data_IF_129622606266
#
_entry.id   IF_129622606266
#
_cell.length_a   1.000
_cell.length_b   1.000
_cell.length_c   1.000
_cell.angle_alpha   90.00
_cell.angle_beta   90.00
_cell.angle_gamma   90.00
#
_symmetry.space_group_name_H-M   'P 1'
#
loop_
_entity.id
_entity.type
_entity.pdbx_description
1 polymer ?
#
# COMPACT_ATOMS: atom_id res chain seq x y z
N UNK A 1 19.18 19.41 8.80
CA UNK A 1 18.34 18.56 7.98
C UNK A 1 17.91 17.14 9.45
N UNK A 2 16.24 17.26 10.01
CA UNK A 2 16.38 16.41 11.07
C UNK A 2 16.31 14.96 9.89
N UNK A 3 17.10 14.28 10.69
CA UNK A 3 17.26 12.92 9.80
C UNK A 3 15.96 12.40 10.46
N UNK A 4 15.12 11.93 8.96
CA UNK A 4 13.48 11.24 9.23
C UNK A 4 13.79 10.04 9.37
N UNK A 5 13.56 9.53 11.22
CA UNK A 5 13.09 8.24 11.96
C UNK A 5 13.08 7.50 10.76
N UNK A 6 13.85 6.23 10.56
CA UNK A 6 13.07 5.42 9.33
C UNK A 6 11.92 4.30 10.08
N UNK A 7 10.60 3.93 9.86
CA UNK A 7 9.99 3.42 9.80
C UNK A 7 9.93 2.13 9.43
N UNK A 8 10.50 1.51 8.66
CA UNK A 8 10.74 0.81 8.01
C UNK A 8 12.32 0.32 7.82
N UNK A 9 13.50 -0.32 8.11
CA UNK A 9 14.51 -0.75 7.92
C UNK A 9 14.65 -1.87 7.07
N UNK A 10 15.02 -2.16 5.75
CA UNK A 10 14.60 -3.74 5.01
C UNK A 10 16.23 -4.02 4.93
N UNK A 11 17.11 -4.82 5.75
CA UNK A 11 18.27 -5.17 5.44
C UNK A 11 18.61 -6.56 4.71
N UNK A 12 19.03 -6.64 3.45
CA UNK A 12 19.29 -7.85 2.47
C UNK A 12 18.55 -9.15 3.31
N UNK A 13 16.91 -8.52 2.61
CA UNK A 13 16.19 -9.65 3.24
C UNK A 13 15.66 -10.94 1.81
N UNK A 14 16.16 -11.73 2.30
CA UNK A 14 15.17 -12.78 1.44
C UNK A 14 14.05 -14.03 1.98
N UNK A 15 13.58 -14.44 1.17
CA UNK A 15 12.70 -15.44 1.48
C UNK A 15 12.34 -16.14 0.45
N UNK A 16 12.21 -17.37 1.12
CA UNK A 16 11.90 -18.69 -0.01
C UNK A 16 10.63 -19.29 0.52
N UNK A 17 9.37 -19.47 -0.41
CA UNK A 17 8.89 -20.56 0.14
C UNK A 17 8.73 -21.90 -0.63
N UNK A 18 8.36 -22.68 0.50
CA UNK A 18 9.27 -24.61 0.05
C UNK A 18 7.72 -25.06 -0.07
N UNK A 19 7.32 -25.89 -1.30
CA UNK A 19 6.25 -26.38 -1.72
C UNK A 19 6.49 -28.30 -0.71
N UNK A 20 4.87 -28.98 -1.57
CA UNK A 20 4.99 -29.83 -0.72
C UNK A 20 6.12 -30.64 -1.37
N UNK A 21 6.46 -30.89 -2.17
CA UNK A 21 7.68 -31.66 -2.90
C UNK A 21 8.76 -30.99 -2.59
N UNK A 22 9.37 -29.92 -1.44
CA UNK A 22 10.18 -29.59 -1.48
C UNK A 22 11.21 -29.33 -2.11
N UNK A 23 10.52 -28.12 -2.92
CA UNK A 23 11.27 -27.19 -4.06
C UNK A 23 11.17 -25.94 -3.27
N UNK A 24 12.21 -25.37 -3.25
CA UNK A 24 12.21 -23.69 -2.80
C UNK A 24 12.08 -22.96 -4.22
N UNK A 25 10.92 -22.23 -3.91
CA UNK A 25 10.76 -20.97 -5.13
C UNK A 25 10.75 -19.54 -3.86
N UNK A 26 12.11 -18.85 -4.65
CA UNK A 26 13.05 -17.60 -4.08
C UNK A 26 11.81 -16.44 -3.96
N UNK A 27 10.58 -15.85 -3.23
CA UNK A 27 10.04 -15.08 -3.57
C UNK A 27 11.09 -13.69 -3.44
N UNK A 28 11.40 -13.70 -2.25
CA UNK A 28 12.07 -12.18 -1.87
C UNK A 28 13.91 -12.39 -2.07
N UNK A 29 14.77 -11.85 -2.82
CA UNK A 29 16.07 -12.53 -3.51
C UNK A 29 16.61 -11.07 -3.20
N UNK A 30 17.22 -10.37 -2.03
CA UNK A 30 18.54 -9.67 -1.29
C UNK A 30 17.70 -8.34 -1.17
N UNK A 31 16.73 -8.09 -0.79
CA UNK A 31 15.89 -6.85 -0.53
C UNK A 31 16.66 -6.00 0.22
N UNK A 32 16.49 -4.60 -0.40
CA UNK A 32 17.32 -3.64 0.61
C UNK A 32 16.35 -2.45 0.23
N UNK A 33 16.14 -2.09 1.55
CA UNK A 33 15.06 -0.76 1.33
C UNK A 33 15.23 0.22 2.30
N UNK A 34 14.51 1.28 2.83
CA UNK A 34 14.39 2.26 3.97
C UNK A 34 13.08 2.94 3.76
N UNK A 35 12.32 3.12 4.43
CA UNK A 35 10.86 3.70 4.65
C UNK A 35 10.87 4.42 5.79
N UNK A 36 11.04 5.92 5.77
CA UNK A 36 10.67 7.04 6.63
C UNK A 36 8.91 7.12 7.13
N UNK A 37 9.29 7.24 8.19
CA UNK A 37 8.03 7.85 9.16
C UNK A 37 7.31 8.53 8.20
N UNK A 38 6.00 8.94 8.21
CA UNK A 38 4.78 9.53 7.55
C UNK A 38 5.11 9.45 5.69
N UNK A 39 5.90 8.28 5.10
CA UNK A 39 6.29 8.61 3.58
C UNK A 39 4.90 7.75 3.00
N UNK A 40 4.64 8.34 2.14
CA UNK A 40 4.00 7.14 1.12
C UNK A 40 4.49 6.35 0.14
N UNK A 41 5.02 5.37 0.24
CA UNK A 41 5.04 4.28 -0.48
C UNK A 41 4.81 3.62 -1.72
N UNK A 42 4.68 3.95 -3.05
CA UNK A 42 4.20 2.56 -3.47
C UNK A 42 5.01 1.68 -4.11
N UNK A 43 4.57 0.66 -4.00
CA UNK A 43 5.58 -0.72 -4.22
C UNK A 43 4.24 -1.40 -5.85
N UNK A 44 5.08 -1.06 -6.73
CA UNK A 44 4.29 -1.49 -8.16
C UNK A 44 5.45 -2.86 -8.77
N UNK A 45 4.92 -3.50 -9.79
CA UNK A 45 5.68 -4.90 -10.10
C UNK A 45 4.63 -5.71 -10.95
N UNK A 46 5.04 -6.83 -11.62
CA UNK A 46 4.37 -7.72 -12.51
C UNK A 46 3.95 -8.84 -11.19
N UNK A 47 2.71 -9.30 -11.84
CA UNK A 47 2.31 -10.62 -10.83
C UNK A 47 3.33 -11.67 -10.49
N UNK A 48 3.74 -11.92 -9.00
CA UNK A 48 4.62 -13.30 -8.85
C UNK A 48 5.76 -12.17 -8.86
N UNK A 49 6.01 -11.13 -8.88
CA UNK A 49 7.47 -10.48 -8.39
C UNK A 49 7.65 -9.94 -7.23
N UNK A 50 7.18 -10.77 -5.99
CA UNK A 50 7.29 -10.38 -3.90
C UNK A 50 7.04 -9.05 -3.59
N UNK A 51 5.73 -8.33 -4.17
CA UNK A 51 5.10 -7.40 -3.52
C UNK A 51 4.41 -7.92 -2.35
N UNK A 52 3.73 -8.67 -2.38
CA UNK A 52 2.65 -9.37 -1.33
C UNK A 52 3.39 -10.09 -0.21
N UNK A 53 4.48 -10.66 -0.46
CA UNK A 53 5.31 -11.37 0.10
C UNK A 53 6.17 -10.48 0.86
N UNK A 54 6.62 -9.49 0.47
CA UNK A 54 7.65 -8.28 1.55
C UNK A 54 6.43 -7.58 2.29
N UNK A 55 5.38 -7.11 1.45
CA UNK A 55 4.51 -6.57 2.84
C UNK A 55 4.02 -7.49 3.86
N UNK A 56 4.05 -9.10 3.92
CA UNK A 56 3.79 -9.79 4.67
C UNK A 56 4.96 -9.68 5.60
N UNK A 57 5.77 -9.30 5.16
CA UNK A 57 7.02 -9.56 6.27
C UNK A 57 7.32 -7.78 7.52
N UNK A 58 6.86 -7.04 6.38
CA UNK A 58 6.68 -5.51 7.30
C UNK A 58 5.66 -5.48 8.28
N UNK A 59 4.49 -6.38 8.26
CA UNK A 59 3.78 -6.85 9.18
C UNK A 59 3.96 -7.98 10.33
N UNK A 60 5.04 -8.63 9.66
CA UNK A 60 5.79 -10.00 10.84
C UNK A 60 4.71 -11.22 10.43
N UNK A 61 3.59 -11.32 9.42
CA UNK A 61 2.78 -12.26 8.94
C UNK A 61 3.63 -13.12 8.25
N UNK A 62 5.17 -13.50 7.64
CA UNK A 62 5.75 -13.83 7.16
C UNK A 62 7.18 -13.35 8.02
N UNK A 63 8.12 -14.39 8.38
CA UNK A 63 9.49 -14.27 8.98
C UNK A 63 10.63 -14.52 7.59
N UNK A 64 11.45 -13.68 7.30
CA UNK A 64 12.93 -13.43 6.37
C UNK A 64 13.41 -14.66 6.76
N UNK A 65 13.99 -15.77 5.47
CA UNK A 65 14.72 -16.61 5.77
C UNK A 65 16.50 -15.91 5.66
N UNK A 66 16.54 -14.96 5.13
CA UNK A 66 18.08 -14.18 5.46
C UNK A 66 17.76 -12.87 5.73
N UNK A 67 18.76 -12.24 6.16
CA UNK A 67 18.56 -10.64 6.47
C UNK A 67 17.71 -10.85 7.60
N UNK A 68 17.39 -9.13 7.95
CA UNK A 68 16.60 -8.67 9.11
C UNK A 68 15.57 -7.58 8.39
N UNK A 69 14.26 -7.44 8.92
CA UNK A 69 13.31 -5.84 9.14
C UNK A 69 13.58 -5.55 10.47
N UNK A 70 13.43 -4.26 10.25
CA UNK A 70 13.64 -3.32 11.78
C UNK A 70 12.12 -1.99 11.12
N UNK A 71 11.17 -2.61 12.46
CA UNK A 71 9.96 -1.59 12.41
C UNK A 71 10.00 -0.62 13.78
N UNK A 72 10.39 0.72 13.23
CA UNK A 72 10.30 1.56 14.12
C UNK A 72 11.30 0.94 15.25
N UNK A 73 13.11 0.43 14.67
CA UNK A 73 13.62 0.14 15.76
C UNK A 73 13.29 -0.95 16.10
N UNK A 74 12.51 -2.14 15.80
CA UNK A 74 12.39 -3.07 16.27
C UNK A 74 12.63 -4.33 15.25
N UNK A 75 13.64 -4.98 15.68
CA UNK A 75 13.83 -6.18 14.76
C UNK A 75 12.06 -7.24 14.41
N UNK A 76 12.08 -8.31 13.37
CA UNK A 76 11.32 -8.83 12.90
C UNK A 76 11.54 -10.25 13.56
N UNK A 77 12.70 -10.16 13.92
CA UNK A 77 13.32 -11.66 14.27
C UNK A 77 12.79 -11.71 15.96
N UNK A 78 12.41 -10.67 16.52
CA UNK A 78 12.64 -10.78 17.98
C UNK A 78 11.04 -11.21 18.73
N UNK A 79 11.22 -12.53 18.46
CA UNK A 79 9.45 -13.40 19.07
C UNK A 79 8.77 -12.63 20.27
N UNK A 80 9.56 -11.95 21.12
CA UNK A 80 9.04 -11.49 22.18
C UNK A 80 9.02 -10.10 21.93
N UNK A 81 8.87 -9.26 21.06
CA UNK A 81 8.43 -8.21 20.42
C UNK A 81 7.04 -8.21 19.15
N UNK A 82 6.85 -9.41 18.95
CA UNK A 82 5.63 -9.07 17.75
C UNK A 82 4.43 -8.18 17.90
N UNK A 83 4.25 -8.76 19.27
CA UNK A 83 3.06 -7.55 19.24
C UNK A 83 3.74 -6.30 19.02
N UNK A 84 4.69 -5.95 19.65
CA UNK A 84 4.76 -4.29 19.59
C UNK A 84 5.27 -3.99 17.90
N UNK A 85 5.30 -4.97 16.95
CA UNK A 85 5.52 -5.07 15.88
C UNK A 85 3.96 -4.39 15.70
N UNK A 86 2.87 -5.46 15.68
CA UNK A 86 1.84 -5.75 14.90
C UNK A 86 0.41 -4.51 15.40
N UNK A 87 1.03 -3.81 16.25
CA UNK A 87 0.50 -2.68 16.89
C UNK A 87 0.59 -1.66 16.06
N UNK A 88 1.66 -1.16 15.50
CA UNK A 88 2.40 0.01 15.11
C UNK A 88 2.05 -0.39 13.54
N UNK A 89 1.99 -1.75 12.80
CA UNK A 89 1.54 -1.43 11.27
C UNK A 89 0.22 -2.34 11.35
N UNK A 90 -0.52 -1.59 10.73
CA UNK A 90 -1.57 -2.58 9.90
C UNK A 90 -1.71 -3.09 8.31
N UNK A 91 -2.96 -4.01 8.48
CA UNK A 91 -2.15 -4.50 6.99
C UNK A 91 -3.56 -4.87 6.85
N UNK A 92 -4.05 -4.19 5.33
CA UNK A 92 -5.45 -4.40 4.76
C UNK A 92 -5.23 -5.42 3.48
N UNK A 93 -5.98 -5.93 3.34
CA UNK A 93 -5.55 -7.29 2.40
C UNK A 93 -6.40 -7.11 0.83
N UNK A 94 -5.93 -7.56 0.18
CA UNK A 94 -7.14 -7.58 -1.52
C UNK A 94 -8.51 -7.97 -1.73
N UNK A 95 -8.94 -8.81 -0.52
CA UNK A 95 -10.34 -8.98 -0.32
C UNK A 95 -10.29 -8.84 1.10
N UNK A 96 -11.68 -7.79 1.22
CA UNK A 96 -12.46 -7.72 1.94
C UNK A 96 -12.90 -8.17 2.63
N UNK A 97 -13.73 -9.71 1.95
CA UNK A 97 -14.70 -10.55 2.88
C UNK A 97 -13.36 -11.58 3.64
N UNK A 98 -12.40 -11.80 3.11
CA UNK A 98 -11.82 -12.20 3.71
C UNK A 98 -11.16 -11.42 4.93
N UNK A 99 -11.19 -10.26 5.26
CA UNK A 99 -10.59 -9.37 6.89
C UNK A 99 -11.49 -9.34 7.36
N UNK A 100 -13.48 -8.97 6.69
CA UNK A 100 -13.89 -8.86 7.60
C UNK A 100 -15.11 -10.14 8.49
N UNK A 101 -15.05 -10.22 9.86
CA UNK A 101 -15.33 -11.45 10.30
C UNK A 101 -16.17 -11.11 11.46
N UNK A 102 -16.96 -10.16 11.53
CA UNK A 102 -18.37 -10.02 12.63
C UNK A 102 -19.55 -9.79 11.43
N UNK A 103 -20.30 -10.38 12.20
CA UNK A 103 -21.77 -9.97 11.68
C UNK A 103 -21.89 -8.67 11.78
N UNK A 104 -21.80 -7.42 12.37
CA UNK A 104 -22.10 -6.15 12.29
C UNK A 104 -20.99 -5.09 12.25
N UNK A 105 -20.88 -4.39 11.52
CA UNK A 105 -19.39 -3.17 10.88
C UNK A 105 -18.78 -2.59 12.48
N UNK A 106 -20.23 -1.67 13.20
CA UNK A 106 -18.84 -1.61 14.37
C UNK A 106 -18.59 -2.64 15.15
N UNK A 107 -18.87 -3.93 15.26
CA UNK A 107 -18.49 -5.00 16.38
C UNK A 107 -16.78 -5.39 15.03
N UNK A 108 -16.97 -5.50 13.70
CA UNK A 108 -15.48 -5.82 13.08
C UNK A 108 -14.48 -4.79 13.07
N UNK A 109 -14.81 -3.40 13.39
CA UNK A 109 -14.02 -2.13 13.14
C UNK A 109 -13.61 -2.38 15.17
N UNK A 110 -14.67 -3.02 15.79
CA UNK A 110 -14.10 -3.11 17.41
C UNK A 110 -13.23 -4.62 17.60
N UNK A 111 -13.31 -5.22 16.53
CA UNK A 111 -12.51 -7.11 16.99
C UNK A 111 -10.65 -6.37 17.08
N UNK A 112 -9.90 -5.73 16.51
CA UNK A 112 -8.79 -5.28 16.73
C UNK A 112 -8.63 -4.68 18.09
N UNK A 113 -9.03 -3.68 18.18
CA UNK A 113 -8.63 -2.53 19.38
C UNK A 113 -8.82 -3.77 20.42
N UNK A 114 -9.96 -4.20 20.92
CA UNK A 114 -10.76 -5.18 21.57
C UNK A 114 -9.67 -6.59 21.71
N UNK A 115 -8.69 -7.02 21.19
CA UNK A 115 -8.05 -8.25 21.14
C UNK A 115 -6.56 -7.41 21.71
N UNK A 116 -6.35 -6.51 21.69
CA UNK A 116 -5.40 -5.56 22.12
C UNK A 116 -5.70 -5.16 23.48
N UNK A 117 -6.79 -5.50 24.22
CA UNK A 117 -7.11 -4.66 25.32
C UNK A 117 -7.32 -3.75 26.13
N UNK A 118 -8.21 -2.73 24.59
CA UNK A 118 -8.45 -1.63 25.09
C UNK A 118 -9.70 -1.30 26.03
N UNK A 119 -9.93 -0.54 26.98
CA UNK A 119 -10.78 -0.56 27.53
C UNK A 119 -12.03 -0.16 26.78
N UNK A 120 -13.29 -0.12 27.15
CA UNK A 120 -14.86 0.00 26.73
C UNK A 120 -14.79 0.83 26.08
N UNK A 121 -14.15 2.54 27.62
CA UNK A 121 -14.85 3.45 26.87
C UNK A 121 -14.03 4.21 25.91
N UNK A 122 -12.82 3.67 25.88
CA UNK A 122 -11.96 4.27 24.62
C UNK A 122 -11.74 3.45 23.60
N UNK A 123 -12.08 2.24 23.51
CA UNK A 123 -13.08 1.49 22.56
C UNK A 123 -13.89 1.93 21.50
N UNK A 124 -14.87 2.47 21.98
CA UNK A 124 -16.03 2.67 21.28
C UNK A 124 -15.31 4.32 20.95
N UNK A 125 -14.97 5.36 21.59
CA UNK A 125 -14.53 6.42 20.47
C UNK A 125 -13.14 6.46 19.86
N UNK A 126 -12.39 5.32 19.58
CA UNK A 126 -11.62 4.31 18.93
C UNK A 126 -12.42 4.16 17.89
N UNK A 127 -13.73 3.23 17.93
CA UNK A 127 -14.25 2.53 16.64
C UNK A 127 -15.11 3.61 16.25
N UNK A 128 -15.80 4.68 16.44
CA UNK A 128 -16.57 6.16 15.91
C UNK A 128 -15.65 6.96 15.26
N UNK A 129 -14.04 7.32 15.15
CA UNK A 129 -13.22 7.97 14.87
C UNK A 129 -12.96 7.15 13.55
N UNK A 130 -12.77 5.75 13.78
CA UNK A 130 -12.56 5.40 12.49
C UNK A 130 -13.28 5.32 11.57
N UNK A 131 -14.56 4.85 11.88
CA UNK A 131 -15.58 4.63 10.92
C UNK A 131 -15.79 6.46 10.41
N UNK A 132 -15.60 7.40 11.24
CA UNK A 132 -15.84 9.02 10.26
C UNK A 132 -14.73 9.14 9.53
N UNK A 133 -13.35 9.07 10.14
CA UNK A 133 -12.29 8.74 9.16
C UNK A 133 -12.24 8.26 7.80
N UNK A 134 -13.25 6.91 7.55
CA UNK A 134 -13.11 6.75 6.32
C UNK A 134 -14.73 6.90 6.09
N UNK A 135 -15.63 7.36 6.69
CA UNK A 135 -17.19 7.99 5.86
C UNK A 135 -17.86 6.85 6.06
N UNK A 136 -18.24 6.08 6.93
CA UNK A 136 -18.81 5.07 7.10
C UNK A 136 -19.55 5.16 8.62
N UNK A 137 -19.89 6.30 9.25
CA UNK A 137 -21.01 6.15 10.56
C UNK A 137 -22.07 5.45 10.10
N UNK A 138 -22.93 5.82 9.50
CA UNK A 138 -23.97 5.99 9.06
C UNK A 138 -24.11 4.12 8.42
N UNK A 139 -23.61 3.36 8.31
CA UNK A 139 -23.09 1.93 8.14
C UNK A 139 -23.36 0.93 9.54
N UNK A 140 -22.77 1.83 10.50
CA UNK A 140 -22.17 1.28 12.08
C UNK A 140 -23.09 -0.60 12.50
N UNK A 141 -24.10 -0.29 12.30
CA UNK A 141 -25.18 -1.39 12.46
C UNK A 141 -25.64 -1.79 11.32
N UNK A 142 -25.03 -2.05 10.40
CA UNK A 142 -25.29 -2.71 9.14
C UNK A 142 -24.10 -3.99 8.90
N UNK A 143 -25.13 -5.06 8.58
CA UNK A 143 -24.38 -6.16 8.10
C UNK A 143 -23.18 -6.24 6.85
N UNK A 144 -22.31 -6.25 6.71
CA UNK A 144 -20.68 -5.97 5.96
C UNK A 144 -21.31 -7.08 4.63
N UNK A 145 -21.78 -7.91 4.62
CA UNK A 145 -22.85 -8.59 3.26
C UNK A 145 -23.35 -7.89 2.62
N UNK A 146 -24.13 -7.05 3.12
CA UNK A 146 -24.80 -5.66 2.20
C UNK A 146 -24.09 -4.83 1.98
N UNK A 147 -23.10 -4.33 2.04
CA UNK A 147 -22.12 -3.15 1.67
C UNK A 147 -21.49 -3.74 0.21
N UNK A 148 -21.25 -2.71 -0.42
CA UNK A 148 -20.69 -2.42 -1.39
C UNK A 148 -19.31 -2.98 -1.28
N UNK A 149 -18.11 -4.00 -2.64
CA UNK A 149 -16.86 -4.02 -2.41
C UNK A 149 -16.33 -2.72 -1.92
N UNK A 150 -16.15 -1.56 -2.05
CA UNK A 150 -15.60 -0.26 -1.98
C UNK A 150 -15.75 -0.08 -0.11
N UNK A 151 -17.16 0.06 -0.14
CA UNK A 151 -17.68 -0.10 1.25
C UNK A 151 -16.80 -0.99 2.31
N UNK A 152 -16.62 -2.36 2.18
CA UNK A 152 -16.15 -3.52 2.98
C UNK A 152 -15.00 -2.81 2.81
N UNK A 153 -14.36 -2.69 1.61
CA UNK A 153 -13.14 -2.10 1.75
C UNK A 153 -12.59 -0.79 3.13
N UNK A 154 -13.44 -0.01 2.66
CA UNK A 154 -13.44 0.63 4.17
C UNK A 154 -13.11 0.68 5.26
N UNK A 155 -14.62 -0.13 5.62
CA UNK A 155 -14.62 -0.66 6.37
C UNK A 155 -13.37 -1.63 7.20
N UNK A 156 -12.57 -2.59 6.60
CA UNK A 156 -11.42 -3.17 6.46
C UNK A 156 -10.48 -2.40 6.84
N UNK A 157 -10.19 -1.20 6.45
CA UNK A 157 -9.40 -0.14 6.94
C UNK A 157 -10.01 0.53 7.72
N UNK A 158 -11.07 1.14 8.60
CA UNK A 158 -11.08 1.27 9.72
C UNK A 158 -11.26 0.40 11.00
N UNK A 159 -11.15 -0.88 10.91
CA UNK A 159 -10.67 -1.50 11.83
C UNK A 159 -9.27 -1.71 11.73
N UNK A 160 -8.39 -1.42 10.94
CA UNK A 160 -6.97 -1.10 11.14
C UNK A 160 -7.01 0.07 12.00
N UNK A 161 -7.39 0.67 11.68
CA UNK A 161 -7.34 2.45 11.68
C UNK A 161 -8.02 2.51 13.53
N UNK A 162 -8.77 1.67 13.97
CA UNK A 162 -9.14 1.84 15.47
C UNK A 162 -8.33 1.26 16.30
N UNK A 163 -6.76 0.17 15.83
CA UNK A 163 -5.92 0.33 16.45
C UNK A 163 -4.72 1.31 16.56
N UNK A 164 -4.66 2.20 16.00
CA UNK A 164 -3.99 3.61 15.69
C UNK A 164 -2.96 3.25 15.20
N UNK A 165 -2.46 2.29 14.35
CA UNK A 165 -1.19 2.34 13.86
C UNK A 165 -0.36 3.35 13.23
N UNK A 166 0.94 3.55 13.36
CA UNK A 166 1.63 4.15 13.08
C UNK A 166 1.79 4.16 11.39
N UNK A 167 2.15 2.73 10.70
CA UNK A 167 2.08 2.56 9.39
C UNK A 167 0.75 1.97 9.12
N UNK A 168 0.26 2.26 7.94
CA UNK A 168 -0.70 0.78 7.19
C UNK A 168 -0.22 0.61 5.74
N UNK A 169 -0.02 -0.54 5.76
CA UNK A 169 0.11 -1.84 4.72
C UNK A 169 -1.00 -2.35 3.79
N UNK A 170 -1.66 -1.72 2.53
CA UNK A 170 -2.47 -1.74 1.46
C UNK A 170 -1.48 -3.12 0.82
N UNK A 171 -2.50 -4.23 0.31
CA UNK A 171 -2.12 -5.33 -0.36
C UNK A 171 -3.02 -5.17 -1.62
N UNK A 172 -2.95 -4.42 -2.48
CA UNK A 172 -3.72 -3.95 -3.84
C UNK A 172 -5.32 -3.72 -3.31
N UNK A 173 -5.35 -2.77 -2.65
CA UNK A 173 -6.81 -2.56 -1.63
C UNK A 173 -8.07 -2.40 -3.14
N UNK A 174 -7.81 -2.11 -4.18
CA UNK A 174 -8.52 -1.23 -4.80
C UNK A 174 -9.22 -2.81 -6.01
N UNK A 175 -7.43 -3.90 -6.03
CA UNK A 175 -8.21 -5.23 -7.37
C UNK A 175 -9.42 -5.43 -7.86
N UNK A 176 -10.51 -5.36 -6.64
CA UNK A 176 -11.41 -6.12 -6.75
C UNK A 176 -12.74 -5.07 -6.81
N UNK A 177 -12.34 -3.23 -7.40
CA UNK A 177 -13.39 -2.72 -6.97
C UNK A 177 -13.95 -1.98 -8.47
N UNK A 178 -14.77 -1.55 -8.44
CA UNK A 178 -14.90 -0.92 -9.40
C UNK A 178 -14.93 0.45 -9.53
N UNK A 179 -14.29 0.99 -10.83
CA UNK A 179 -13.60 2.64 -10.79
C UNK A 179 -14.20 3.85 -9.62
N UNK A 180 -15.47 3.61 -9.11
CA UNK A 180 -15.73 4.55 -8.10
C UNK A 180 -15.27 4.23 -6.95
N UNK A 181 -15.16 2.77 -6.81
CA UNK A 181 -14.96 2.25 -5.60
C UNK A 181 -13.65 2.21 -5.23
N UNK A 182 -12.53 2.18 -6.13
CA UNK A 182 -11.27 2.32 -6.41
C UNK A 182 -10.99 3.90 -6.29
N UNK A 183 -11.48 5.38 -6.74
CA UNK A 183 -11.44 6.26 -6.69
C UNK A 183 -12.09 6.77 -4.81
N UNK A 184 -12.85 5.94 -4.46
CA UNK A 184 -13.17 6.05 -3.04
C UNK A 184 -12.42 5.91 -1.90
N UNK A 185 -11.46 4.89 -2.03
CA UNK A 185 -10.79 3.79 -1.09
C UNK A 185 -9.43 4.77 -1.15
N UNK A 186 -9.03 4.95 -2.64
CA UNK A 186 -7.18 5.89 -2.59
C UNK A 186 -7.91 7.21 -2.17
N UNK A 187 -9.07 8.16 -2.69
CA UNK A 187 -8.97 9.14 -1.73
C UNK A 187 -8.81 9.30 0.10
N UNK A 188 -9.77 7.84 0.33
CA UNK A 188 -9.59 7.71 1.71
C UNK A 188 -8.41 7.52 2.54
N UNK A 189 -7.19 7.08 1.71
CA UNK A 189 -5.91 6.40 1.95
C UNK A 189 -4.79 7.63 1.93
N UNK A 190 -5.30 8.80 1.16
CA UNK A 190 -4.52 9.72 1.07
C UNK A 190 -4.86 10.86 2.17
N UNK A 191 -6.45 11.09 2.35
CA UNK A 191 -6.80 11.87 3.93
C UNK A 191 -6.14 11.08 4.98
N UNK A 192 -6.16 10.02 5.01
CA UNK A 192 -5.39 9.29 6.41
C UNK A 192 -4.21 9.83 6.44
N UNK A 193 -3.03 9.78 5.43
CA UNK A 193 -2.00 10.11 5.24
C UNK A 193 -1.54 11.55 5.45
N UNK A 194 -2.08 12.22 5.25
CA UNK A 194 -2.29 13.86 4.96
C UNK A 194 -2.67 14.32 5.87
N UNK A 195 -3.60 14.29 7.11
CA UNK A 195 -4.17 14.05 8.13
C UNK A 195 -3.54 13.48 9.20
N UNK A 196 -3.23 12.28 9.58
CA UNK A 196 -2.73 11.73 10.06
C UNK A 196 -1.05 11.25 10.39
N UNK A 197 -0.48 11.99 9.32
CA UNK A 197 1.21 11.79 9.11
C UNK A 197 1.42 9.70 9.45
N UNK A 198 0.48 8.90 8.82
CA UNK A 198 0.85 8.15 8.80
C UNK A 198 1.72 7.52 7.42
N UNK A 199 2.66 6.54 7.95
CA UNK A 199 3.14 6.06 6.85
C UNK A 199 2.45 4.77 6.03
N UNK A 200 2.36 5.16 4.60
CA UNK A 200 1.68 4.25 3.80
C UNK A 200 2.60 3.55 2.65
N UNK A 201 1.90 1.83 3.42
CA UNK A 201 3.29 0.93 1.91
C UNK A 201 1.68 0.75 1.13
N UNK A 202 1.63 0.61 0.00
CA UNK A 202 0.89 0.98 -0.97
C UNK A 202 1.08 0.11 -2.22
N UNK A 203 0.81 -1.29 -2.14
CA UNK A 203 1.10 -1.94 -3.69
C UNK A 203 0.07 -1.92 -4.45
N UNK A 204 0.11 -1.94 -5.64
CA UNK A 204 -0.52 -1.95 -6.72
C UNK A 204 -0.22 -2.19 -8.01
N UNK A 205 -1.18 -3.00 -8.86
CA UNK A 205 -1.17 -3.09 -9.91
C UNK A 205 -1.42 -1.93 -11.72
N UNK A 206 -2.00 -0.55 -10.59
CA UNK A 206 -2.99 0.32 -11.36
C UNK A 206 -1.59 1.45 -10.89
N UNK A 207 -1.19 1.54 -12.14
CA UNK A 207 -0.06 2.91 -12.15
C UNK A 207 -0.52 4.37 -12.11
N UNK A 208 -1.65 4.45 -12.00
CA UNK A 208 -2.63 5.98 -11.80
C UNK A 208 -2.74 6.00 -10.61
N UNK A 209 -2.64 4.96 -9.85
CA UNK A 209 -2.92 4.69 -8.19
C UNK A 209 -1.03 5.35 -7.37
N UNK A 210 -0.22 4.51 -8.14
CA UNK A 210 1.39 5.34 -7.75
C UNK A 210 1.69 6.89 -7.76
N UNK A 211 1.08 7.48 -8.73
CA UNK A 211 1.24 8.89 -9.26
C UNK A 211 1.42 9.84 -8.11
N UNK A 212 0.85 9.83 -6.88
CA UNK A 212 0.60 10.56 -5.91
C UNK A 212 1.07 9.69 -4.62
N UNK A 213 1.74 8.87 -4.40
CA UNK A 213 2.99 8.34 -4.08
C UNK A 213 4.21 9.77 -3.80
N UNK A 214 5.04 9.74 -2.89
CA UNK A 214 6.00 10.42 -2.63
C UNK A 214 6.95 9.91 -3.34
N UNK A 215 7.36 8.18 -3.08
CA UNK A 215 8.09 7.46 -3.76
C UNK A 215 7.87 6.19 -4.46
N UNK A 216 8.48 5.56 -5.77
CA UNK A 216 8.25 4.48 -5.80
C UNK A 216 8.79 3.02 -6.00
N UNK A 217 8.62 2.09 -5.61
CA UNK A 217 9.61 1.03 -5.64
C UNK A 217 8.99 0.17 -6.66
N UNK A 218 9.84 -0.46 -7.52
CA UNK A 218 9.67 -1.07 -8.94
C UNK A 218 10.09 -2.50 -8.23
N UNK A 219 9.46 -3.71 -8.15
CA UNK A 219 10.03 -4.93 -7.97
C UNK A 219 9.68 -6.01 -9.30
N UNK A 220 10.81 -6.73 -9.76
CA UNK A 220 11.02 -7.70 -10.36
C UNK A 220 11.80 -8.95 -10.20
N UNK A 221 10.97 -10.17 -9.97
CA UNK A 221 11.95 -11.36 -9.62
C UNK A 221 12.21 -11.62 -7.98
N UNK A 222 11.57 -11.04 -7.23
CA UNK A 222 11.94 -10.95 -5.48
C UNK A 222 12.40 -9.52 -5.29
N UNK A 223 12.89 -8.95 -6.18
CA UNK A 223 14.30 -7.83 -5.86
C UNK A 223 13.53 -6.31 -6.30
N UNK A 224 14.27 -4.85 -5.76
CA UNK A 224 13.72 -3.91 -5.94
C UNK A 224 14.75 -3.57 -7.63
N UNK A 225 14.60 -3.59 -8.43
CA UNK A 225 14.81 -3.05 -10.00
C UNK A 225 15.20 -1.73 -10.28
N UNK A 226 13.86 -0.74 -9.46
CA UNK A 226 13.86 1.18 -9.46
C UNK A 226 13.38 1.32 -8.70
N UNK A 227 13.86 2.77 -7.93
CA UNK A 227 13.47 3.50 -6.75
C UNK A 227 13.62 4.63 -7.21
N UNK A 228 12.20 5.92 -6.98
CA UNK A 228 12.33 6.90 -7.35
C UNK A 228 11.39 7.80 -7.01
N UNK A 229 10.94 8.78 -7.33
CA UNK A 229 9.62 9.92 -7.33
C UNK A 229 9.09 8.96 -8.51
N UNK A 230 7.40 9.09 -8.37
CA UNK A 230 6.68 9.22 -9.46
C UNK A 230 7.02 9.39 -11.01
N UNK A 231 7.69 10.96 -11.15
CA UNK A 231 8.12 11.44 -12.26
C UNK A 231 9.32 10.89 -12.67
N UNK A 232 10.25 10.86 -11.94
CA UNK A 232 11.19 10.19 -12.37
C UNK A 232 11.08 8.33 -12.78
N UNK A 233 10.32 7.64 -12.51
CA UNK A 233 10.26 5.94 -12.40
C UNK A 233 8.99 6.25 -13.71
N UNK A 234 7.85 6.74 -14.10
CA UNK A 234 7.24 6.78 -14.94
C UNK A 234 7.85 7.36 -16.29
N UNK A 235 8.97 8.21 -16.27
CA UNK A 235 9.54 8.93 -17.00
C UNK A 235 10.29 7.48 -17.76
N UNK A 236 10.71 6.44 -17.32
CA UNK A 236 11.57 6.03 -18.23
C UNK A 236 10.91 4.60 -18.81
N UNK A 237 9.90 4.99 -19.60
CA UNK A 237 8.59 4.54 -20.41
C UNK A 237 9.32 2.87 -20.92
N UNK A 238 10.31 2.91 -21.87
CA UNK A 238 10.45 1.82 -22.47
C UNK A 238 11.33 0.78 -21.17
N UNK A 239 11.74 1.29 -20.55
CA UNK A 239 12.69 0.53 -19.76
C UNK A 239 11.10 0.04 -18.36
N UNK A 240 10.17 0.25 -18.44
CA UNK A 240 8.45 -0.04 -17.41
C UNK A 240 8.17 -0.81 -18.52
N UNK A 241 7.62 -0.61 -19.82
CA UNK A 241 7.55 -1.58 -20.72
C UNK A 241 8.55 -2.91 -20.68
N UNK A 242 9.51 -3.25 -20.89
CA UNK A 242 10.47 -4.25 -20.75
C UNK A 242 10.16 -5.08 -19.76
N UNK A 243 9.99 -4.21 -18.32
CA UNK A 243 9.95 -5.04 -17.33
C UNK A 243 8.43 -5.52 -17.20
N UNK A 244 7.74 -5.40 -18.62
CA UNK A 244 6.20 -6.24 -18.23
C UNK A 244 5.14 -5.12 -17.82
N UNK A 245 5.55 -3.72 -17.24
CA UNK A 245 4.75 -3.26 -16.34
C UNK A 245 3.84 -2.18 -17.64
N UNK A 246 2.63 -1.57 -16.95
CA UNK A 246 1.85 -0.29 -18.11
C UNK A 246 2.16 0.82 -17.44
N UNK A 247 2.65 1.97 -17.91
CA UNK A 247 2.28 3.20 -17.74
C UNK A 247 1.58 3.84 -17.86
N UNK A 248 0.94 5.57 -16.89
CA UNK A 248 0.17 6.15 -16.95
C UNK A 248 -0.19 6.23 -18.37
N UNK A 249 -1.25 6.24 -18.44
CA UNK A 249 -1.94 6.55 -19.90
C UNK A 249 -1.46 7.94 -20.77
N UNK A 250 -1.53 9.18 -19.81
CA UNK A 250 -1.14 9.92 -20.56
C UNK A 250 0.34 10.44 -20.72
N UNK A 251 1.49 9.17 -19.88
CA UNK A 251 2.62 9.46 -19.72
C UNK A 251 2.83 8.32 -20.95
N UNK A 252 2.41 7.57 -21.77
CA UNK A 252 2.30 6.55 -22.85
C UNK A 252 1.93 7.38 -24.08
N UNK A 253 0.90 8.51 -24.42
CA UNK A 253 0.58 9.11 -25.18
C UNK A 253 1.40 10.19 -25.43
N UNK A 254 2.20 10.96 -24.46
CA UNK A 254 3.16 11.42 -24.26
C UNK A 254 4.78 11.04 -24.76
N UNK A 255 4.62 9.91 -24.90
CA UNK A 255 6.10 9.40 -25.54
C UNK A 255 5.72 8.73 -26.82
N UNK A 256 4.49 8.33 -27.13
CA UNK A 256 4.01 8.29 -28.55
C UNK A 256 4.31 9.72 -29.32
N UNK A 257 3.81 10.58 -28.93
CA UNK A 257 3.85 12.21 -29.31
C UNK A 257 5.35 12.74 -29.89
N UNK A 258 6.37 12.36 -28.75
CA UNK A 258 7.29 12.83 -28.91
C UNK A 258 8.46 11.91 -29.87
N UNK A 259 7.69 10.50 -30.40
CA UNK A 259 8.41 9.92 -30.88
C UNK A 259 7.61 10.04 -32.88
N UNK A 260 6.36 11.00 -32.57
CA UNK A 260 6.82 11.68 -33.82
C UNK A 260 6.66 12.95 -34.13
N UNK A 261 8.01 13.50 -33.13
CA UNK A 261 8.23 14.86 -32.97
C UNK A 261 7.46 16.08 -32.70
N UNK A 262 6.66 15.52 -31.72
CA UNK A 262 5.72 16.55 -31.14
C UNK A 262 6.73 17.34 -29.69
N UNK A 263 6.54 18.01 -29.41
CA UNK A 263 7.69 18.35 -28.07
C UNK A 263 7.01 18.62 -26.55
N UNK A 264 6.46 17.12 -26.41
CA UNK A 264 6.41 16.87 -25.01
C UNK A 264 6.72 16.68 -24.04
N UNK A 265 6.88 16.95 -23.27
CA UNK A 265 7.82 17.02 -22.07
C UNK A 265 7.89 15.48 -21.42
N UNK A 266 8.58 14.89 -21.06
CA UNK A 266 9.30 13.27 -21.14
C UNK A 266 8.33 12.51 -19.66
N UNK A 267 8.18 13.77 -18.74
CA UNK A 267 7.62 13.51 -17.15
C UNK A 267 6.35 14.11 -17.15
N UNK A 268 5.70 13.98 -18.04
CA UNK A 268 4.48 13.89 -17.86
C UNK A 268 3.37 12.85 -17.70
N UNK A 269 2.67 13.02 -16.72
CA UNK A 269 1.72 12.18 -15.46
C UNK A 269 0.59 11.77 -16.19
N UNK A 270 -0.07 12.83 -15.72
CA UNK A 270 -1.80 13.05 -15.53
C UNK A 270 -2.06 13.59 -17.07
N UNK A 271 -3.65 13.41 -17.43
CA UNK A 271 -4.23 13.93 -18.36
C UNK A 271 -4.36 15.62 -18.54
N UNK A 272 -3.98 16.53 -17.40
CA UNK A 272 -3.81 17.13 -17.33
C UNK A 272 -2.93 17.96 -17.74
N UNK A 273 -2.04 17.54 -17.45
CA UNK A 273 -0.27 18.17 -17.52
C UNK A 273 -0.23 17.66 -18.88
N UNK A 274 -1.12 16.35 -20.07
CA UNK A 274 -0.92 16.14 -21.29
C UNK A 274 -1.67 17.64 -22.25
N UNK A 275 -2.79 17.41 -21.71
CA UNK A 275 -3.42 18.86 -22.08
C UNK A 275 -2.98 19.74 -22.15
N UNK A 276 -2.97 20.82 -21.17
CA UNK A 276 -1.68 22.59 -20.73
C UNK A 276 -0.24 21.91 -21.98
N UNK A 277 0.34 20.83 -22.24
CA UNK A 277 1.66 20.61 -22.64
C UNK A 277 1.24 20.79 -24.60
N UNK A 278 -0.22 20.35 -24.66
CA UNK A 278 -0.70 20.30 -26.12
C UNK A 278 -1.31 21.40 -26.35
N UNK A 279 -1.73 22.55 -25.85
CA UNK A 279 -3.02 24.12 -25.52
C UNK A 279 -1.69 25.09 -26.89
N UNK A 280 -0.41 24.91 -26.50
CA UNK A 280 0.37 25.85 -28.08
C UNK A 280 -0.33 25.50 -28.87
N UNK A 281 -0.82 24.10 -29.42
CA UNK A 281 -0.25 23.66 -30.63
C UNK A 281 -1.96 23.52 -31.19
N UNK A 282 -2.78 23.54 -30.45
CA UNK A 282 -4.43 23.70 -30.89
C UNK A 282 -4.93 25.08 -31.03
#
# INVERSE_FOLDING_TARGET
MIESKAMFVIDHVSHAYIDEEGTEALALNDVSATIAHGEFVAIIGTNGSGKSTLAKHLNVLLKPTQGDILVDGISVSDDSRLWDIRRRVGMVFQNPDNQIVAAVVEEDVAFGPENLGVPRAELRRRVDAALTAVRMQEYRTHAPHLLSGGQKQRIAIAGVLAMQPQAIILDEPTAMLDPRGRREVLATVHELHRTLGMTVVYITHFMEEALTADRVIVMKNGSPVMTGTPREVFSQVDTLLELGLEVPVATEVAAHLRAQGVPVAADVLTATELGDALCPYV
#
